data_IF_480041809175
#
_entry.id   IF_480041809175
#
_cell.length_a   1.000
_cell.length_b   1.000
_cell.length_c   1.000
_cell.angle_alpha   90.00
_cell.angle_beta   90.00
_cell.angle_gamma   90.00
#
_symmetry.space_group_name_H-M   'P 1'
#
loop_
_entity.id
_entity.type
_entity.pdbx_description
1 polymer ?
#
# COMPACT_ATOMS: atom_id res chain seq x y z
N UNK A 1 -7.43 -1.27 22.39
CA UNK A 1 -9.03 -1.80 21.45
C UNK A 1 -8.07 -2.56 20.58
N UNK A 2 -9.17 -3.86 20.07
CA UNK A 2 -8.54 -4.80 19.05
C UNK A 2 -8.65 -3.82 17.71
N UNK A 3 -7.82 -3.76 16.84
CA UNK A 3 -8.20 -2.95 15.46
C UNK A 3 -8.95 -3.17 15.06
N UNK A 4 -9.66 -2.56 14.46
CA UNK A 4 -10.74 -2.96 13.24
C UNK A 4 -11.23 -3.55 12.48
N UNK A 5 -9.84 -4.02 11.75
CA UNK A 5 -9.37 -4.67 11.05
C UNK A 5 -8.01 -5.48 11.12
N UNK A 6 -7.85 -6.52 10.18
CA UNK A 6 -6.94 -6.86 10.49
C UNK A 6 -5.63 -7.28 9.01
N UNK A 7 -4.03 -7.02 9.10
CA UNK A 7 -3.86 -7.17 7.99
C UNK A 7 -3.69 -9.06 8.00
N UNK A 8 -3.71 -9.68 6.34
CA UNK A 8 -3.52 -10.99 6.51
C UNK A 8 -3.60 -11.57 4.88
N UNK A 9 -2.57 -12.45 4.51
CA UNK A 9 -2.53 -12.85 3.31
C UNK A 9 -3.69 -13.30 2.73
N UNK A 10 -3.68 -13.11 1.54
CA UNK A 10 -4.77 -12.90 0.87
C UNK A 10 -5.34 -14.59 0.59
N UNK A 11 -6.32 -15.40 0.36
CA UNK A 11 -6.49 -17.23 0.76
C UNK A 11 -8.06 -16.95 -0.16
N UNK A 12 -8.01 -18.14 -0.38
CA UNK A 12 -9.35 -18.32 -1.67
C UNK A 12 -10.81 -18.62 -0.88
N UNK A 13 -11.86 -17.56 -1.47
CA UNK A 13 -12.84 -17.28 -0.80
C UNK A 13 -12.67 -15.93 -0.88
N UNK A 14 -11.58 -14.84 -0.73
CA UNK A 14 -11.16 -13.02 -1.12
C UNK A 14 -12.10 -13.08 -2.34
N UNK A 15 -12.12 -13.63 -3.20
CA UNK A 15 -12.87 -13.25 -4.41
C UNK A 15 -14.23 -12.12 -4.38
N UNK A 16 -15.23 -12.54 -4.60
CA UNK A 16 -16.15 -11.55 -3.91
C UNK A 16 -15.81 -11.04 -3.38
N UNK A 17 -15.55 -10.57 -2.34
CA UNK A 17 -15.44 -9.21 -1.65
C UNK A 17 -14.38 -8.25 -2.10
N UNK A 18 -12.96 -8.70 -2.56
CA UNK A 18 -12.78 -8.34 -3.14
C UNK A 18 -12.99 -7.52 -4.51
N UNK A 19 -13.34 -8.23 -5.36
CA UNK A 19 -13.95 -7.77 -6.91
C UNK A 19 -14.97 -6.77 -6.85
N UNK A 20 -15.93 -6.88 -5.57
CA UNK A 20 -17.15 -6.11 -5.12
C UNK A 20 -16.47 -4.41 -4.46
N UNK A 21 -15.41 -4.51 -3.80
CA UNK A 21 -14.65 -3.45 -3.13
C UNK A 21 -13.51 -2.93 -3.97
N UNK A 22 -12.88 -3.52 -4.62
CA UNK A 22 -12.09 -3.18 -5.75
C UNK A 22 -12.43 -2.44 -7.22
N UNK A 23 -13.71 -2.26 -7.58
CA UNK A 23 -14.39 -2.26 -8.81
C UNK A 23 -15.13 -1.02 -8.42
N UNK A 24 -14.14 0.07 -8.18
CA UNK A 24 -14.52 1.59 -7.79
C UNK A 24 -13.73 2.77 -8.76
N UNK A 25 -14.48 3.47 -9.46
CA UNK A 25 -13.18 4.27 -10.26
C UNK A 25 -12.96 5.26 -9.08
N UNK A 26 -12.94 5.49 -7.99
CA UNK A 26 -12.42 6.06 -7.67
C UNK A 26 -11.28 5.97 -6.87
N UNK A 27 -11.01 4.57 -6.71
CA UNK A 27 -10.19 3.84 -6.54
C UNK A 27 -9.22 4.38 -7.80
N UNK A 28 -9.71 3.19 -8.93
CA UNK A 28 -8.74 2.74 -9.86
C UNK A 28 -8.12 4.17 -10.25
N UNK A 29 -8.61 5.07 -10.28
CA UNK A 29 -7.77 6.50 -10.72
C UNK A 29 -6.88 7.27 -9.85
N UNK A 30 -6.79 6.39 -8.64
CA UNK A 30 -5.94 6.50 -7.95
C UNK A 30 -4.49 5.73 -7.61
N UNK A 31 -4.59 4.61 -8.64
CA UNK A 31 -3.29 3.85 -8.69
C UNK A 31 -3.47 3.48 -9.94
N UNK A 32 -2.28 2.23 -9.74
CA UNK A 32 -1.49 2.28 -11.52
C UNK A 32 -2.43 1.79 -12.42
N UNK A 33 -2.38 1.73 -13.47
CA UNK A 33 -3.04 1.23 -14.68
C UNK A 33 -3.25 -0.17 -14.75
N UNK A 34 -2.04 -0.95 -14.11
CA UNK A 34 -2.49 -2.57 -14.06
C UNK A 34 -3.40 -3.22 -13.20
N UNK A 35 -3.53 -2.05 -12.07
CA UNK A 35 -5.03 -2.41 -11.41
C UNK A 35 -6.03 -2.28 -12.42
N UNK A 36 -6.96 -3.22 -12.63
CA UNK A 36 -7.97 -3.19 -13.70
C UNK A 36 -9.00 -2.77 -13.46
N UNK A 37 -9.79 -2.32 -14.68
CA UNK A 37 -11.35 -0.76 -14.41
C UNK A 37 -12.03 -1.35 -15.74
N UNK A 38 -13.04 -1.98 -15.78
CA UNK A 38 -13.63 -2.30 -14.12
C UNK A 38 -12.90 -4.03 -13.88
N UNK A 39 -12.65 -3.65 -12.22
CA UNK A 39 -12.55 -4.84 -11.31
C UNK A 39 -13.42 -5.77 -11.10
N UNK A 40 -12.93 -7.15 -12.18
CA UNK A 40 -13.64 -8.15 -12.15
C UNK A 40 -13.63 -9.35 -11.30
N UNK A 41 -14.11 -10.37 -11.45
CA UNK A 41 -13.96 -11.96 -10.14
C UNK A 41 -12.88 -12.67 -10.63
N UNK A 42 -12.31 -12.24 -12.21
CA UNK A 42 -11.49 -13.50 -12.39
C UNK A 42 -10.05 -12.03 -12.24
N UNK A 43 -10.37 -11.07 -12.21
CA UNK A 43 -8.99 -10.30 -11.83
C UNK A 43 -8.83 -10.60 -10.38
N UNK A 44 -9.66 -10.78 -9.71
CA UNK A 44 -9.41 -11.00 -8.41
C UNK A 44 -9.22 -12.45 -8.02
N UNK A 45 -9.67 -13.28 -8.65
CA UNK A 45 -9.08 -14.48 -8.55
C UNK A 45 -7.66 -15.18 -8.94
N UNK A 46 -7.25 -14.05 -10.14
CA UNK A 46 -6.06 -13.80 -10.55
C UNK A 46 -4.87 -13.23 -9.62
N UNK A 47 -5.08 -12.43 -9.07
CA UNK A 47 -4.52 -11.59 -8.02
C UNK A 47 -4.52 -12.65 -6.97
N UNK A 48 -4.97 -13.08 -6.38
CA UNK A 48 -4.60 -13.81 -5.25
C UNK A 48 -4.06 -15.08 -5.32
N UNK A 49 -4.35 -15.78 -6.50
CA UNK A 49 -3.45 -16.86 -7.21
C UNK A 49 -1.97 -16.41 -6.94
N UNK A 50 -1.35 -15.10 -7.58
CA UNK A 50 0.14 -14.56 -7.93
C UNK A 50 0.02 -13.83 -6.39
N UNK A 51 -0.56 -14.08 -5.04
CA UNK A 51 -0.22 -13.61 -3.74
C UNK A 51 0.08 -14.68 -3.10
N UNK A 52 -0.46 -15.86 -3.49
CA UNK A 52 -0.08 -17.31 -3.07
C UNK A 52 1.53 -17.82 -2.67
N UNK A 53 1.42 -18.41 -1.64
CA UNK A 53 2.84 -19.37 -1.36
C UNK A 53 4.04 -18.67 -0.94
N UNK A 54 3.80 -17.33 -0.68
CA UNK A 54 5.35 -16.95 -0.16
C UNK A 54 5.94 -16.88 1.35
N UNK A 55 6.79 -17.39 1.45
CA UNK A 55 7.15 -17.54 3.05
C UNK A 55 7.33 -16.13 3.76
N UNK A 56 7.25 -15.30 3.21
CA UNK A 56 7.28 -13.63 3.71
C UNK A 56 6.91 -12.66 2.65
N UNK A 57 5.33 -13.08 2.89
CA UNK A 57 4.27 -12.14 2.07
C UNK A 57 4.33 -10.63 1.76
N UNK A 58 4.61 -10.47 1.20
CA UNK A 58 5.11 -8.80 0.62
C UNK A 58 3.49 -7.74 0.68
N UNK A 59 2.46 -8.53 0.16
CA UNK A 59 1.17 -8.18 -0.05
C UNK A 59 0.65 -9.02 1.10
N UNK A 60 -0.73 -7.97 1.36
CA UNK A 60 -1.92 -8.56 2.65
C UNK A 60 -2.91 -7.90 1.56
N UNK A 61 -3.58 -8.33 2.46
CA UNK A 61 -5.78 -8.14 2.46
C UNK A 61 -5.68 -7.19 3.60
N UNK A 62 -6.56 -6.26 3.48
CA UNK A 62 -7.29 -5.08 4.71
C UNK A 62 -8.89 -5.96 4.59
N UNK A 63 -8.92 -6.67 6.09
CA UNK A 63 -9.96 -7.62 6.31
C UNK A 63 -10.78 -6.98 7.50
N UNK A 64 -12.21 -6.89 7.49
CA UNK A 64 -13.04 -6.75 8.27
C UNK A 64 -13.93 -7.66 7.93
N UNK A 65 -13.98 -8.65 9.41
CA UNK A 65 -15.01 -9.61 10.03
C UNK A 65 -15.35 -11.02 8.19
N UNK A 66 -13.86 -11.00 7.70
CA UNK A 66 -13.83 -11.93 6.60
C UNK A 66 -13.97 -11.22 5.39
N UNK A 67 -14.21 -10.21 4.92
CA UNK A 67 -14.46 -9.18 3.54
C UNK A 67 -13.28 -8.32 3.61
N UNK A 68 -12.39 -8.42 2.82
CA UNK A 68 -11.51 -8.02 1.62
C UNK A 68 -12.00 -6.47 1.33
N UNK A 69 -11.54 -5.63 2.28
CA UNK A 69 -11.68 -4.33 2.27
C UNK A 69 -11.13 -2.99 1.79
N UNK A 70 -9.83 -3.60 1.23
CA UNK A 70 -8.38 -2.92 0.90
C UNK A 70 -7.82 -3.91 0.48
N UNK A 71 -6.47 -3.79 0.02
CA UNK A 71 -5.25 -4.31 0.00
C UNK A 71 -3.99 -3.23 0.46
N UNK A 72 -3.32 -3.88 0.90
CA UNK A 72 -1.28 -2.91 1.10
C UNK A 72 -0.13 -3.77 0.64
N UNK A 73 0.68 -3.35 0.33
CA UNK A 73 1.89 -4.01 -0.05
C UNK A 73 3.02 -3.23 0.11
N UNK A 74 4.05 -3.69 -0.69
CA UNK A 74 5.46 -3.16 -0.47
C UNK A 74 6.56 -3.92 -1.93
N UNK A 75 7.03 -2.92 -2.75
CA UNK A 75 7.93 -4.11 -3.55
C UNK A 75 8.91 -3.39 -3.61
N UNK A 76 9.83 -4.15 -3.12
CA UNK A 76 11.03 -4.38 -2.92
C UNK A 76 11.75 -4.00 -3.74
N UNK A 77 13.22 -3.32 -4.14
CA UNK A 77 13.96 -2.83 -5.19
C UNK A 77 14.94 -3.75 -4.98
N UNK A 78 15.79 -3.63 -6.17
CA UNK A 78 16.59 -4.27 -6.75
C UNK A 78 18.25 -3.62 -6.69
N UNK A 79 19.22 -4.35 -7.19
CA UNK A 79 20.93 -3.69 -7.50
C UNK A 79 21.27 -3.05 -6.26
N UNK A 80 21.49 -1.73 -6.61
CA UNK A 80 21.39 -0.89 -5.91
C UNK A 80 20.93 -0.06 -4.90
N UNK A 81 19.87 -0.36 -5.08
CA UNK A 81 18.47 0.59 -4.50
C UNK A 81 17.59 -0.81 -3.91
N UNK A 82 18.25 -2.18 -3.48
CA UNK A 82 17.81 -2.65 -2.53
C UNK A 82 17.88 -2.46 -1.42
N UNK A 83 18.17 -1.79 -0.75
CA UNK A 83 17.99 -1.22 0.83
C UNK A 83 16.45 0.18 0.91
N UNK A 84 15.47 -0.09 -0.43
CA UNK A 84 14.42 0.45 -0.51
C UNK A 84 13.46 -0.70 -0.47
N UNK A 85 12.02 0.11 -0.67
CA UNK A 85 10.97 -0.72 -1.05
C UNK A 85 9.80 0.83 -0.93
N UNK A 86 9.18 0.43 -2.61
CA UNK A 86 7.91 1.06 -2.36
C UNK A 86 6.48 0.35 -1.88
N UNK A 87 5.68 1.72 -0.95
CA UNK A 87 4.86 0.77 -0.20
C UNK A 87 3.62 1.39 -1.05
N UNK A 88 2.58 0.70 -1.69
CA UNK A 88 1.47 1.11 -1.97
C UNK A 88 -0.09 0.23 -0.98
N UNK A 89 -1.26 1.01 -1.26
CA UNK A 89 -2.23 0.54 -0.77
C UNK A 89 -3.42 1.12 -1.42
N UNK A 90 -4.39 0.28 -0.79
CA UNK A 90 -5.98 1.03 -1.75
C UNK A 90 -7.15 0.55 -0.51
N UNK A 91 -7.95 1.47 -0.63
CA UNK A 91 -9.29 0.56 0.35
C UNK A 91 -10.64 1.09 0.23
N UNK A 92 -11.68 0.34 0.43
CA UNK A 92 -12.82 0.67 0.13
C UNK A 92 -13.37 1.56 0.31
N UNK A 93 -14.29 2.33 -0.65
CA UNK A 93 -14.82 4.10 -0.04
C UNK A 93 -15.64 4.09 1.11
N UNK A 94 -16.26 2.85 1.66
CA UNK A 94 -17.17 3.42 2.64
C UNK A 94 -16.37 2.64 3.91
N UNK A 95 -14.97 2.92 3.79
CA UNK A 95 -14.04 2.49 4.88
C UNK A 95 -13.59 4.34 5.06
N UNK A 96 -13.58 5.01 4.11
CA UNK A 96 -12.63 6.10 4.15
C UNK A 96 -12.77 7.04 5.10
N UNK A 97 -11.84 8.07 6.05
CA UNK A 97 -11.99 8.91 7.07
C UNK A 97 -12.29 8.24 7.78
N UNK A 98 -12.09 6.67 8.55
CA UNK A 98 -12.04 6.28 9.27
C UNK A 98 -10.75 5.76 9.90
N UNK A 99 -9.71 5.91 9.70
CA UNK A 99 -8.13 5.99 10.06
C UNK A 99 -7.79 4.31 9.68
N UNK A 100 -8.17 3.81 9.13
CA UNK A 100 -8.13 2.13 8.83
C UNK A 100 -6.77 2.44 7.73
N UNK A 101 -6.06 3.17 7.15
CA UNK A 101 -5.75 3.59 5.89
C UNK A 101 -3.81 4.00 6.52
N UNK A 102 -4.49 4.31 7.55
CA UNK A 102 -3.37 4.78 8.72
C UNK A 102 -2.14 4.10 9.10
N UNK A 103 -3.90 3.24 10.23
CA UNK A 103 -3.29 2.17 10.98
C UNK A 103 -2.53 1.01 10.02
N UNK A 104 -3.65 0.69 9.09
CA UNK A 104 -2.42 0.16 7.83
C UNK A 104 -1.86 0.06 7.33
N UNK A 105 -0.87 1.28 7.08
CA UNK A 105 0.11 1.39 6.42
C UNK A 105 1.44 1.53 7.82
N UNK A 106 0.78 2.09 9.01
CA UNK A 106 1.95 1.82 10.54
C UNK A 106 2.41 0.34 10.68
N UNK A 107 1.04 -0.22 10.47
CA UNK A 107 1.19 -1.79 10.52
C UNK A 107 2.32 -2.28 9.38
N UNK A 108 2.03 -1.89 8.63
CA UNK A 108 3.19 -2.51 6.70
C UNK A 108 4.14 -2.19 6.91
N UNK A 109 4.00 -0.35 7.85
CA UNK A 109 5.97 -0.49 7.74
C UNK A 109 6.59 -0.89 8.91
N UNK A 110 6.05 -1.51 10.29
CA UNK A 110 6.62 -1.88 10.96
C UNK A 110 6.95 -3.38 10.74
N UNK A 111 6.00 -3.88 9.85
CA UNK A 111 5.83 -5.30 9.08
C UNK A 111 7.29 -5.51 8.35
N UNK A 112 7.73 -4.29 7.45
CA UNK A 112 8.37 -4.64 6.50
C UNK A 112 9.73 -4.15 6.94
N UNK A 113 10.07 -3.14 7.75
CA UNK A 113 11.68 -3.04 8.40
C UNK A 113 11.65 -4.09 9.58
N UNK A 114 10.76 -5.13 10.10
CA UNK A 114 11.41 -6.29 10.69
C UNK A 114 11.19 -7.26 10.17
N UNK A 115 10.91 -7.68 8.70
CA UNK A 115 11.22 -9.04 7.97
C UNK A 115 11.70 -8.72 6.99
N UNK A 116 11.85 -7.26 6.22
CA UNK A 116 12.83 -7.08 5.18
C UNK A 116 14.97 -6.32 5.54
N UNK A 117 15.66 -6.73 4.93
CA UNK A 117 16.67 -6.02 4.71
C UNK A 117 16.74 -4.61 4.07
N UNK A 118 15.44 -3.80 4.64
CA UNK A 118 15.42 -2.25 3.52
C UNK A 118 15.46 -1.34 4.60
N UNK A 119 16.22 -0.34 4.61
CA UNK A 119 16.07 1.45 5.57
C UNK A 119 15.12 2.37 5.03
N UNK A 120 14.68 2.45 3.51
CA UNK A 120 13.97 2.96 3.62
C UNK A 120 12.53 2.54 2.87
N UNK A 121 11.68 3.20 3.34
CA UNK A 121 9.99 2.99 2.15
C UNK A 121 9.47 4.57 1.56
N UNK A 122 9.24 3.99 0.97
CA UNK A 122 8.65 5.24 -0.26
C UNK A 122 7.24 4.98 -0.68
N UNK A 123 6.37 6.00 -0.69
CA UNK A 123 5.14 6.10 -1.57
C UNK A 123 5.28 6.97 -2.57
N UNK A 124 4.51 6.81 -3.63
CA UNK A 124 3.93 7.87 -4.97
C UNK A 124 2.80 8.19 -4.93
N UNK A 125 2.35 9.41 -4.59
CA UNK A 125 0.85 9.71 -4.93
C UNK A 125 0.71 10.99 -6.16
N UNK A 126 -0.11 10.70 -6.28
CA UNK A 126 -0.49 11.41 -7.71
C UNK A 126 -1.08 12.62 -6.92
N UNK A 127 -0.71 13.84 -7.73
CA UNK A 127 -0.72 15.21 -6.79
C UNK A 127 -2.49 16.17 -6.86
N UNK A 128 -3.16 15.33 -7.34
CA UNK A 128 -5.10 14.79 -7.18
C UNK A 128 -5.38 14.16 -6.07
N UNK A 129 -4.20 13.90 -5.34
CA UNK A 129 -5.13 12.60 -3.70
C UNK A 129 -4.42 13.16 -3.01
N UNK A 130 -4.79 14.09 -2.47
CA UNK A 130 -4.40 14.95 -1.21
C UNK A 130 -4.68 13.92 -0.12
N UNK A 131 -5.72 12.94 0.03
CA UNK A 131 -6.32 12.09 0.71
C UNK A 131 -5.53 11.45 1.14
N UNK A 132 -4.76 10.08 0.23
CA UNK A 132 -3.07 9.40 0.74
C UNK A 132 -2.23 10.39 1.05
N UNK A 133 -1.78 11.51 0.64
CA UNK A 133 -1.11 12.59 1.03
C UNK A 133 -1.23 12.71 3.13
N UNK A 134 -2.08 12.91 2.94
CA UNK A 134 -2.16 12.93 4.56
C UNK A 134 -2.19 11.86 5.21
N UNK A 135 -2.60 10.48 4.58
CA UNK A 135 -2.65 9.00 5.23
C UNK A 135 -1.32 8.78 5.24
N UNK A 136 -0.17 9.28 4.56
CA UNK A 136 0.84 8.75 4.80
C UNK A 136 1.56 9.80 5.49
N UNK A 137 1.41 10.65 5.84
CA UNK A 137 1.80 11.80 7.02
C UNK A 137 1.49 11.62 8.10
N UNK A 138 0.08 11.00 8.52
CA UNK A 138 -0.28 10.74 9.84
C UNK A 138 0.53 9.37 10.34
N UNK A 139 1.11 8.52 9.12
CA UNK A 139 1.86 7.54 9.66
C UNK A 139 3.33 7.54 9.68
N UNK A 140 3.62 9.15 9.74
CA UNK A 140 4.76 9.30 9.95
C UNK A 140 5.90 9.12 8.61
N UNK A 141 5.63 9.63 7.66
CA UNK A 141 6.45 9.53 6.45
C UNK A 141 6.11 10.84 5.98
N UNK A 142 7.21 11.35 5.50
CA UNK A 142 7.69 12.97 5.56
C UNK A 142 7.61 13.19 3.47
N UNK A 143 6.76 14.26 3.12
CA UNK A 143 7.16 14.44 1.93
C UNK A 143 8.97 15.43 1.36
N UNK A 144 9.05 14.50 0.47
CA UNK A 144 10.89 14.11 -0.07
C UNK A 144 10.23 14.86 -1.12
N UNK A 145 9.78 14.72 -2.10
CA UNK A 145 10.04 15.48 -3.82
C UNK A 145 8.78 15.17 -4.45
N UNK A 146 9.13 15.89 -5.62
CA UNK A 146 7.82 16.07 -6.46
C UNK A 146 8.79 16.09 -7.90
N UNK A 147 7.97 14.61 -8.19
CA UNK A 147 8.67 14.08 -9.93
C UNK A 147 7.68 14.78 -11.07
N UNK A 148 7.96 15.76 -11.35
CA UNK A 148 7.01 16.77 -12.45
C UNK A 148 6.59 15.48 -13.76
N UNK A 149 5.53 15.63 -14.04
CA UNK A 149 4.85 14.75 -15.38
C UNK A 149 5.65 13.62 -15.42
N UNK A 150 5.40 13.11 -14.40
CA UNK A 150 6.30 11.33 -14.00
C UNK A 150 4.84 10.60 -14.43
N UNK A 151 3.94 10.65 -14.62
CA UNK A 151 2.26 10.17 -14.57
C UNK A 151 1.48 10.40 -15.33
N UNK A 152 1.29 9.35 -16.29
CA UNK A 152 0.46 9.35 -17.26
C UNK A 152 -0.69 8.76 -16.92
N UNK A 153 -2.04 9.74 -16.80
CA UNK A 153 -3.30 8.89 -15.93
C UNK A 153 -4.34 9.42 -16.60
N UNK A 154 -5.23 8.89 -17.09
CA UNK A 154 -6.82 9.18 -17.98
C UNK A 154 -6.10 10.10 -18.86
N UNK A 155 -5.31 9.93 -20.10
CA UNK A 155 -4.76 11.36 -21.21
C UNK A 155 -4.15 12.29 -20.74
N UNK A 156 -3.94 12.59 -19.18
CA UNK A 156 -2.84 13.45 -19.08
C UNK A 156 -1.69 13.24 -18.17
N UNK A 157 -0.78 14.34 -18.34
CA UNK A 157 0.55 14.06 -17.58
C UNK A 157 0.10 14.81 -16.22
N UNK A 158 0.72 13.95 -14.86
CA UNK A 158 0.44 15.17 -13.47
C UNK A 158 1.75 14.66 -12.66
N UNK A 159 1.95 15.34 -12.33
CA UNK A 159 3.12 15.28 -10.81
C UNK A 159 2.57 13.94 -9.67
N UNK A 160 3.90 13.30 -9.23
CA UNK A 160 3.96 12.64 -8.51
C UNK A 160 4.69 12.53 -7.16
N UNK A 161 3.95 12.82 -5.84
CA UNK A 161 4.50 13.61 -4.68
C UNK A 161 4.88 12.59 -4.17
N UNK A 162 6.71 12.11 -3.82
CA UNK A 162 7.46 11.23 -2.80
C UNK A 162 7.01 11.42 -1.28
N UNK A 163 6.72 10.47 -0.74
CA UNK A 163 7.06 10.54 0.66
C UNK A 163 7.82 9.62 1.19
N UNK A 164 8.61 9.43 2.26
CA UNK A 164 9.49 8.68 2.44
C UNK A 164 9.30 8.35 4.24
N UNK A 165 9.60 7.34 4.32
CA UNK A 165 9.64 6.75 6.01
C UNK A 165 11.09 6.18 5.74
N UNK A 166 12.55 6.54 6.82
CA UNK A 166 13.21 5.33 7.14
C UNK A 166 13.02 4.51 8.36
N UNK A 167 14.18 3.28 8.20
CA UNK A 167 14.11 2.79 9.37
C UNK A 167 14.86 3.85 10.52
N UNK A 168 14.20 3.53 11.66
CA UNK A 168 15.04 3.67 13.52
C UNK A 168 16.00 3.09 13.23
N UNK A 169 17.17 3.99 12.97
CA UNK A 169 18.71 2.89 13.72
C UNK A 169 18.44 2.48 15.41
N UNK A 170 18.42 1.48 15.74
CA UNK A 170 18.72 1.30 17.00
C UNK A 170 19.56 2.03 17.62
N UNK A 171 19.70 2.80 18.78
CA UNK A 171 20.84 3.64 19.05
C UNK A 171 21.71 2.24 20.02
N UNK A 172 22.79 1.93 19.48
CA UNK A 172 23.88 1.48 20.16
C UNK A 172 23.94 1.60 21.74
N UNK A 173 23.51 1.17 23.14
CA UNK A 173 24.04 1.56 23.78
C UNK A 173 25.15 1.35 23.94
N UNK A 174 26.33 1.98 23.51
CA UNK A 174 27.86 1.98 23.57
C UNK A 174 29.14 2.91 22.79
N UNK A 175 28.76 4.14 23.12
CA UNK A 175 30.44 4.88 22.70
C UNK A 175 30.29 5.63 23.82
N UNK A 176 30.97 5.06 25.28
CA UNK A 176 31.23 5.77 26.55
C UNK A 176 32.88 5.77 26.30
#
# INVERSE_FOLDING_TARGET
MSPFFHLRPYRDGDEASLAKNANNYQIWRNVRDIFPNPYTLQDAHQWIGLCKGETKPTVFAIDVDGEVIGGIGIVLQKDVFRKNAEIGYWLAEPFWGKGVATEAVQEMTQYAFKHFDIHRLYAGVFEYNPASMRVLEKAGFHFEAILHQSVFKEGKLWNEHIYVKFREEKQSPDKV
#
